data_IF_763807871299
#
_entry.id   IF_763807871299
#
_cell.length_a   1.000
_cell.length_b   1.000
_cell.length_c   1.000
_cell.angle_alpha   90.00
_cell.angle_beta   90.00
_cell.angle_gamma   90.00
#
_symmetry.space_group_name_H-M   'P 1'
#
loop_
_entity.id
_entity.type
_entity.pdbx_description
1 polymer ?
#
# COMPACT_ATOMS: atom_id res chain seq x y z
N UNK A 1 -16.89 9.49 -6.92
CA UNK A 1 -17.49 9.57 -5.63
C UNK A 1 -16.77 9.87 -4.58
N UNK A 2 -17.41 9.88 -3.52
CA UNK A 2 -16.69 10.39 -2.19
C UNK A 2 -15.95 9.68 -1.01
N UNK A 3 -14.28 10.55 -0.90
CA UNK A 3 -13.31 9.45 -0.41
C UNK A 3 -13.98 9.30 0.56
N UNK A 4 -13.56 8.34 0.87
CA UNK A 4 -13.72 7.98 2.70
C UNK A 4 -12.49 6.98 3.04
N UNK A 5 -12.89 6.79 4.54
CA UNK A 5 -11.30 5.66 5.10
C UNK A 5 -11.61 3.86 4.08
N UNK A 6 -12.50 3.61 4.03
CA UNK A 6 -12.22 2.08 3.29
C UNK A 6 -12.02 2.38 1.84
N UNK A 7 -12.21 3.54 1.27
CA UNK A 7 -11.66 3.77 -0.13
C UNK A 7 -10.22 4.26 -0.18
N UNK A 8 -9.50 4.72 1.14
CA UNK A 8 -8.55 5.08 0.94
C UNK A 8 -7.66 4.27 1.86
N UNK A 9 -8.27 3.25 2.51
CA UNK A 9 -6.96 1.88 2.78
C UNK A 9 -6.97 0.95 1.45
N UNK A 10 -8.03 0.77 1.08
CA UNK A 10 -8.41 -0.18 -0.70
C UNK A 10 -7.43 0.59 -1.43
N UNK A 11 -7.25 1.57 -1.40
CA UNK A 11 -6.31 2.81 -2.60
C UNK A 11 -4.91 2.32 -1.74
N UNK A 12 -4.42 2.32 -0.32
CA UNK A 12 -3.20 1.86 0.17
C UNK A 12 -2.64 1.22 -0.43
N UNK A 13 -3.38 -0.43 -0.31
CA UNK A 13 -3.42 -1.85 -0.37
C UNK A 13 -3.18 -1.47 -1.99
N UNK A 14 -3.94 -1.36 -2.71
CA UNK A 14 -3.43 -1.20 -4.70
C UNK A 14 -2.25 -0.50 -4.82
N UNK A 15 -1.43 0.34 -3.80
CA UNK A 15 -0.56 1.15 -4.17
C UNK A 15 0.46 -0.06 -4.34
N UNK A 16 0.50 -0.76 -2.73
CA UNK A 16 1.77 -1.84 -2.15
C UNK A 16 1.47 -2.79 -3.56
N UNK A 17 0.18 -3.84 -3.23
CA UNK A 17 0.10 -5.18 -3.93
C UNK A 17 -0.92 -5.10 -4.93
N UNK A 18 -1.34 -4.39 -5.58
CA UNK A 18 -2.28 -4.19 -6.56
C UNK A 18 -1.63 -3.99 -8.08
N UNK A 19 -2.41 -4.90 -9.14
CA UNK A 19 -2.08 -4.96 -10.35
C UNK A 19 -3.65 -4.50 -10.93
N UNK A 20 -2.93 -2.90 -11.92
CA UNK A 20 -4.03 -2.45 -12.58
C UNK A 20 -3.66 -3.16 -14.37
N UNK A 21 -4.50 -3.95 -14.41
CA UNK A 21 -4.60 -4.30 -15.67
C UNK A 21 -5.79 -4.34 -16.94
N UNK A 22 -5.14 -3.66 -18.10
CA UNK A 22 -6.58 -3.51 -19.31
C UNK A 22 -6.42 -3.80 -20.12
N UNK A 23 -7.04 -4.55 -21.37
CA UNK A 23 -6.71 -4.88 -23.14
C UNK A 23 -6.25 -3.35 -23.61
N UNK A 24 -7.29 -2.48 -22.85
CA UNK A 24 -7.45 -0.85 -23.95
C UNK A 24 -8.99 -1.03 -24.49
N UNK A 25 -9.74 -2.46 -24.64
CA UNK A 25 -10.84 -2.33 -24.59
C UNK A 25 -12.19 -2.71 -23.66
N UNK A 26 -12.35 -3.68 -23.70
CA UNK A 26 -13.41 -4.17 -22.99
C UNK A 26 -13.33 -5.02 -21.20
N UNK A 27 -11.61 -5.13 -21.37
CA UNK A 27 -11.27 -5.63 -20.19
C UNK A 27 -10.22 -5.10 -18.95
N UNK A 28 -11.06 -4.94 -17.68
CA UNK A 28 -9.99 -3.94 -16.87
C UNK A 28 -10.39 -4.92 -15.53
N UNK A 29 -9.25 -5.02 -15.08
CA UNK A 29 -9.10 -6.00 -13.60
C UNK A 29 -8.15 -5.08 -12.69
N UNK A 30 -8.64 -5.91 -11.91
CA UNK A 30 -7.95 -5.74 -10.44
C UNK A 30 -7.35 -6.11 -9.51
N UNK A 31 -6.44 -6.54 -9.35
CA UNK A 31 -5.71 -8.14 -8.20
C UNK A 31 -5.37 -7.41 -7.49
N UNK A 32 -5.64 -8.05 -6.40
CA UNK A 32 -4.53 -8.09 -5.26
C UNK A 32 -4.03 -9.11 -4.66
N UNK A 33 -2.28 -9.02 -4.60
CA UNK A 33 -1.50 -10.69 -4.64
C UNK A 33 -1.67 -10.25 -3.10
N UNK A 34 -0.92 -11.55 -2.12
CA UNK A 34 -0.93 -11.97 -0.92
C UNK A 34 -0.81 -13.43 -0.72
N UNK A 35 -0.05 -13.53 0.70
CA UNK A 35 -0.04 -14.69 1.22
C UNK A 35 -1.94 -15.48 1.13
N UNK A 36 -1.77 -17.07 0.91
CA UNK A 36 -3.01 -17.37 1.04
C UNK A 36 -2.94 -17.91 2.35
N UNK A 37 -2.13 -18.06 3.75
CA UNK A 37 -2.46 -18.38 4.87
C UNK A 37 -2.45 -16.98 5.91
N UNK A 38 -1.97 -15.95 5.28
CA UNK A 38 -1.71 -14.86 6.44
C UNK A 38 -3.21 -14.04 5.84
N UNK A 39 -3.27 -13.87 4.78
CA UNK A 39 -4.00 -12.32 3.66
C UNK A 39 -5.34 -12.96 3.59
N UNK A 40 -6.13 -14.33 4.21
CA UNK A 40 -7.31 -14.59 3.60
C UNK A 40 -8.73 -13.59 4.16
N UNK A 41 -8.46 -13.33 5.51
CA UNK A 41 -9.36 -12.47 6.86
C UNK A 41 -9.63 -11.38 5.81
N UNK A 42 -7.92 -10.59 5.72
CA UNK A 42 -7.83 -9.19 5.00
C UNK A 42 -8.56 -8.89 3.75
N UNK A 43 -8.34 -10.51 2.88
CA UNK A 43 -9.13 -9.91 1.76
C UNK A 43 -10.39 -10.47 1.15
N UNK A 44 -11.37 -10.88 2.62
CA UNK A 44 -12.33 -10.95 2.63
C UNK A 44 -12.65 -9.33 2.99
N UNK A 45 -12.28 -8.79 3.96
CA UNK A 45 -12.69 -7.28 4.24
C UNK A 45 -12.33 -6.22 3.16
N UNK A 46 -11.75 -6.37 2.30
CA UNK A 46 -10.98 -5.78 1.32
C UNK A 46 -12.77 -5.82 -0.07
N UNK A 47 -13.28 -7.47 -0.07
CA UNK A 47 -14.08 -7.73 -0.56
C UNK A 47 -15.29 -6.98 -0.49
N UNK A 48 -15.32 -6.69 0.61
CA UNK A 48 -16.23 -6.06 1.34
C UNK A 48 -16.17 -4.84 1.01
N UNK A 49 -15.39 -4.07 0.97
CA UNK A 49 -15.15 -2.49 0.61
C UNK A 49 -15.36 -2.63 -1.05
N UNK A 50 -15.19 -3.77 -1.48
CA UNK A 50 -15.39 -3.11 -3.20
C UNK A 50 -17.03 -3.86 -3.36
N UNK A 51 -17.40 -4.50 -2.56
CA UNK A 51 -18.90 -4.90 -2.93
C UNK A 51 -19.47 -3.58 -2.52
N UNK A 52 -19.47 -3.18 -1.11
CA UNK A 52 -20.10 -1.90 -0.77
C UNK A 52 -20.07 -0.59 -1.38
N UNK A 53 -18.75 -0.07 -1.96
CA UNK A 53 -18.62 1.19 -2.85
C UNK A 53 -19.04 1.12 -4.21
N UNK A 54 -18.78 -0.18 -4.47
CA UNK A 54 -18.86 -0.50 -5.82
C UNK A 54 -20.02 -1.03 -6.74
N UNK A 55 -20.40 -1.95 -5.71
CA UNK A 55 -21.41 -3.13 -6.14
C UNK A 55 -21.08 -4.16 -7.03
N UNK A 56 -19.72 -4.56 -6.44
CA UNK A 56 -18.96 -5.43 -7.78
C UNK A 56 -18.59 -6.34 -6.65
N UNK A 57 -18.66 -7.63 -7.44
CA UNK A 57 -18.15 -8.77 -7.34
C UNK A 57 -16.65 -8.55 -7.24
N UNK A 58 -15.84 -9.65 -6.10
CA UNK A 58 -14.55 -10.16 -6.03
C UNK A 58 -14.72 -11.45 -6.34
N UNK A 59 -13.36 -12.09 -5.92
CA UNK A 59 -13.08 -13.64 -6.33
C UNK A 59 -11.66 -14.14 -5.67
N UNK A 60 -11.17 -14.98 -4.52
CA UNK A 60 -10.32 -15.43 -4.34
C UNK A 60 -9.77 -16.05 -5.13
N UNK A 61 -8.70 -16.36 -5.91
CA UNK A 61 -8.02 -17.47 -6.67
C UNK A 61 -6.48 -17.72 -6.21
N UNK A 62 -6.81 -19.08 -5.66
CA UNK A 62 -5.78 -19.69 -4.35
C UNK A 62 -4.69 -20.10 -5.44
N UNK A 63 -3.51 -20.14 -4.72
CA UNK A 63 -2.52 -20.77 -5.67
C UNK A 63 -1.43 -21.40 -4.48
N UNK A 64 -0.57 -22.55 -5.23
CA UNK A 64 0.42 -22.69 -3.90
C UNK A 64 1.17 -22.11 -3.02
N UNK A 65 1.32 -20.48 -3.65
CA UNK A 65 2.26 -19.68 -2.80
C UNK A 65 1.80 -18.55 -3.12
N UNK A 66 0.19 -17.98 -3.39
CA UNK A 66 -0.14 -16.77 -3.69
C UNK A 66 -1.49 -16.60 -3.42
N UNK A 67 -1.54 -15.82 -2.44
CA UNK A 67 -3.63 -15.41 -2.76
C UNK A 67 -3.63 -14.36 -3.68
N UNK A 68 -4.56 -14.41 -4.21
CA UNK A 68 -5.19 -13.22 -5.53
C UNK A 68 -6.55 -12.78 -5.07
N UNK A 69 -6.85 -11.73 -4.77
CA UNK A 69 -8.66 -11.20 -5.04
C UNK A 69 -8.77 -10.08 -6.16
N UNK A 70 -9.78 -10.87 -6.64
CA UNK A 70 -9.61 -10.00 -8.14
C UNK A 70 -11.08 -9.92 -8.12
N UNK A 71 -11.49 -8.34 -8.65
CA UNK A 71 -12.35 -7.66 -9.79
C UNK A 71 -12.25 -7.57 -10.63
N UNK A 72 -13.21 -7.95 -11.82
CA UNK A 72 -12.93 -7.57 -12.91
C UNK A 72 -14.11 -6.39 -13.31
N UNK A 73 -13.92 -5.45 -13.12
CA UNK A 73 -14.49 -4.33 -13.15
C UNK A 73 -14.09 -2.54 -13.87
N UNK A 74 -14.60 -2.03 -14.82
CA UNK A 74 -14.32 -0.88 -15.04
C UNK A 74 -14.35 0.04 -14.03
N UNK A 75 -15.48 0.35 -13.13
CA UNK A 75 -15.97 0.89 -12.91
C UNK A 75 -15.02 1.32 -11.25
N UNK A 76 -14.25 0.20 -10.68
CA UNK A 76 -13.28 0.17 -9.85
C UNK A 76 -12.10 0.23 -10.68
N UNK A 77 -11.85 -0.08 -11.49
CA UNK A 77 -10.73 0.46 -12.24
C UNK A 77 -10.65 1.96 -13.17
N UNK A 78 -11.64 2.46 -13.23
CA UNK A 78 -11.70 4.04 -13.51
C UNK A 78 -11.38 4.86 -12.56
N UNK A 79 -12.23 4.26 -11.59
CA UNK A 79 -12.08 5.48 -10.09
C UNK A 79 -10.43 5.34 -9.34
N UNK A 80 -9.66 4.08 -9.95
CA UNK A 80 -8.14 3.98 -9.24
C UNK A 80 -7.69 4.73 -9.94
N UNK A 81 -7.81 4.59 -11.66
CA UNK A 81 -7.05 5.23 -12.49
C UNK A 81 -6.82 6.69 -12.99
N UNK A 82 -8.56 6.88 -13.21
CA UNK A 82 -8.68 8.57 -13.58
C UNK A 82 -9.13 9.45 -12.68
N UNK A 83 -9.98 8.61 -11.62
CA UNK A 83 -10.25 9.50 -9.85
C UNK A 83 -9.15 9.69 -9.16
N UNK A 84 -8.16 9.04 -9.16
CA UNK A 84 -7.14 8.93 -8.17
C UNK A 84 -5.89 9.25 -8.76
N UNK A 85 -5.75 8.63 -10.11
CA UNK A 85 -4.54 9.00 -10.67
C UNK A 85 -3.48 7.77 -10.65
N UNK A 86 -3.35 6.76 -10.06
CA UNK A 86 -2.59 5.53 -10.04
C UNK A 86 -2.44 5.21 -11.37
N UNK A 87 -1.14 4.43 -11.67
CA UNK A 87 -0.48 4.04 -13.13
C UNK A 87 -1.16 3.07 -13.08
N UNK A 88 -0.96 2.11 -14.28
CA UNK A 88 -1.16 0.79 -14.23
C UNK A 88 -0.25 0.25 -15.48
N UNK A 89 -0.82 -0.74 -15.63
CA UNK A 89 0.80 -1.96 -16.43
C UNK A 89 2.38 -1.79 -16.15
N UNK A 90 3.21 -1.93 -17.33
CA UNK A 90 4.10 -2.22 -16.57
C UNK A 90 5.26 -0.62 -16.32
N UNK A 91 5.93 -1.21 -14.82
CA UNK A 91 6.64 -0.19 -13.70
C UNK A 91 5.77 0.66 -13.37
N UNK A 92 4.68 0.53 -12.61
CA UNK A 92 3.53 1.17 -11.65
C UNK A 92 4.34 1.24 -10.65
N UNK A 93 4.88 0.49 -10.28
CA UNK A 93 5.71 -0.04 -8.96
C UNK A 93 6.30 1.34 -9.01
N UNK A 94 7.48 1.84 -9.72
CA UNK A 94 8.53 3.03 -9.92
C UNK A 94 7.78 4.39 -10.00
N UNK A 95 6.43 4.42 -10.51
CA UNK A 95 5.68 5.95 -11.15
C UNK A 95 4.58 6.08 -9.68
N UNK A 96 4.20 4.78 -9.21
CA UNK A 96 3.38 5.72 -8.03
C UNK A 96 3.56 6.37 -7.02
N UNK A 97 2.28 6.97 -6.31
CA UNK A 97 2.69 7.81 -5.43
C UNK A 97 1.22 7.93 -4.56
N UNK A 98 1.04 8.57 -3.44
CA UNK A 98 -0.15 8.77 -2.50
C UNK A 98 -0.84 10.03 -3.60
N UNK A 99 -2.02 9.54 -3.90
CA UNK A 99 -3.24 10.20 -5.02
C UNK A 99 -3.19 11.75 -4.37
N UNK A 100 -3.28 12.50 -5.00
CA UNK A 100 -3.57 14.03 -4.45
C UNK A 100 -4.76 14.15 -3.66
N UNK A 101 -5.80 13.95 -4.07
CA UNK A 101 -7.37 13.74 -3.32
C UNK A 101 -7.04 13.04 -1.90
N UNK A 102 -6.12 12.35 -1.37
CA UNK A 102 -5.68 11.90 -0.69
C UNK A 102 -4.73 12.52 0.52
N UNK A 103 -3.61 12.52 -0.29
CA UNK A 103 -2.95 13.84 0.45
C UNK A 103 -3.95 15.45 1.05
N UNK A 104 -4.65 15.53 0.08
CA UNK A 104 -5.41 16.90 0.61
C UNK A 104 -6.50 16.51 1.69
N UNK A 105 -6.51 15.23 2.12
CA UNK A 105 -7.81 14.95 2.92
C UNK A 105 -7.32 14.44 4.28
N UNK A 106 -8.73 15.18 5.06
CA UNK A 106 -8.29 14.92 6.60
C UNK A 106 -6.81 13.43 6.89
N UNK A 107 -6.60 13.43 8.12
CA UNK A 107 -6.08 12.83 8.53
C UNK A 107 -6.18 11.51 8.56
N UNK A 108 -7.41 11.11 9.38
CA UNK A 108 -8.39 9.47 9.11
C UNK A 108 -8.54 9.28 7.73
N UNK A 109 -8.90 9.70 6.75
CA UNK A 109 -8.88 9.26 5.86
C UNK A 109 -7.06 8.74 5.26
N UNK A 110 -5.95 10.02 5.04
CA UNK A 110 -4.90 10.15 4.52
C UNK A 110 -4.01 8.69 5.37
N UNK A 111 -4.11 8.78 6.95
CA UNK A 111 -3.53 7.41 7.68
C UNK A 111 -4.49 5.71 7.19
N UNK A 112 -5.93 6.18 6.63
CA UNK A 112 -6.04 4.53 6.17
C UNK A 112 -5.43 4.17 5.11
N UNK A 113 -4.86 5.23 4.23
CA UNK A 113 -4.16 4.88 2.95
C UNK A 113 -2.64 4.37 2.92
N UNK A 114 -1.85 5.36 4.73
CA UNK A 114 -0.88 4.68 5.00
C UNK A 114 -0.87 3.50 5.29
N UNK A 115 -2.13 2.82 6.02
CA UNK A 115 -2.14 1.57 6.55
C UNK A 115 -1.89 0.47 5.62
N UNK A 116 -3.00 0.46 5.00
CA UNK A 116 -2.84 -0.39 3.26
C UNK A 116 -1.57 -0.58 2.58
N UNK A 117 -0.62 0.80 2.55
CA UNK A 117 0.71 0.61 2.00
C UNK A 117 1.32 -0.38 3.06
N UNK A 118 1.30 0.26 4.56
CA UNK A 118 2.23 -0.83 5.37
C UNK A 118 1.88 -1.87 5.31
N UNK A 119 0.78 -2.65 5.51
CA UNK A 119 -0.22 -3.80 5.07
C UNK A 119 0.60 -4.43 4.42
N UNK A 120 1.17 -3.91 3.24
CA UNK A 120 1.27 -4.45 1.97
C UNK A 120 3.15 -4.47 1.79
N UNK A 121 3.75 -3.26 1.84
CA UNK A 121 5.03 -2.87 1.81
C UNK A 121 5.91 -3.06 2.76
N UNK A 122 4.96 -2.91 4.07
CA UNK A 122 5.61 -3.15 4.98
C UNK A 122 6.21 -4.39 5.56
N UNK A 123 7.07 -4.09 7.32
CA UNK A 123 7.31 -5.58 7.85
C UNK A 123 8.03 -4.58 9.48
N UNK A 124 6.88 -5.21 10.02
CA UNK A 124 7.20 -4.99 11.46
C UNK A 124 8.31 -6.13 12.28
N UNK A 125 9.48 -5.62 12.42
CA UNK A 125 10.15 -6.36 13.27
C UNK A 125 10.53 -5.47 14.51
N UNK A 126 11.28 -6.23 15.43
CA UNK A 126 12.08 -6.14 17.11
C UNK A 126 13.55 -6.67 16.73
N UNK A 127 14.30 -5.38 17.10
CA UNK A 127 15.62 -5.09 17.24
C UNK A 127 16.38 -5.25 18.56
N UNK A 128 17.11 -5.64 19.27
CA UNK A 128 18.13 -5.35 19.71
C UNK A 128 19.00 -4.14 19.69
N UNK A 129 18.84 -3.65 20.62
CA UNK A 129 19.73 -2.13 20.55
C UNK A 129 20.53 -1.85 21.84
N UNK A 130 21.48 -1.25 21.34
CA UNK A 130 22.86 -1.08 22.37
C UNK A 130 22.08 -0.04 23.33
N UNK A 131 21.90 0.07 24.51
CA UNK A 131 21.67 1.17 25.51
C UNK A 131 19.64 0.91 25.87
N UNK A 132 18.84 -0.27 24.96
CA UNK A 132 17.64 -0.60 25.34
C UNK A 132 17.95 -2.32 26.18
N UNK A 133 16.74 -2.22 27.10
CA UNK A 133 16.62 -3.14 27.59
C UNK A 133 15.80 -4.31 27.08
N UNK A 134 14.53 -3.75 26.13
CA UNK A 134 13.74 -4.41 25.53
C UNK A 134 14.22 -4.65 23.97
N UNK A 135 13.50 -5.38 23.17
CA UNK A 135 13.54 -5.26 21.62
C UNK A 135 12.70 -3.85 21.39
N UNK A 136 13.60 -3.69 20.62
CA UNK A 136 13.32 -2.05 19.68
C UNK A 136 11.89 -2.12 18.72
N UNK A 137 10.72 -1.85 18.95
CA UNK A 137 10.29 -2.26 17.62
C UNK A 137 10.52 -0.97 16.29
N UNK A 138 10.41 -1.75 15.17
CA UNK A 138 10.60 -0.89 13.58
C UNK A 138 9.31 -1.26 12.69
N UNK A 139 9.08 -0.16 12.34
CA UNK A 139 8.01 -0.76 11.01
C UNK A 139 9.21 0.10 10.23
N UNK A 140 9.00 -0.87 8.91
CA UNK A 140 9.76 -0.50 7.46
C UNK A 140 9.16 -0.74 6.72
N UNK A 141 8.44 0.78 5.95
CA UNK A 141 7.85 0.61 4.46
C UNK A 141 9.02 0.46 3.44
N UNK A 142 8.93 -0.41 2.38
CA UNK A 142 10.03 -0.62 1.07
C UNK A 142 9.36 -0.16 0.01
N UNK A 143 9.79 0.81 -0.78
CA UNK A 143 8.87 0.89 -2.08
C UNK A 143 9.97 0.83 -3.26
N UNK A 144 9.66 1.06 -4.70
CA UNK A 144 10.95 1.08 -5.80
C UNK A 144 10.29 2.92 -6.41
N UNK A 145 9.59 3.12 -5.59
CA UNK A 145 8.87 4.47 -5.99
C UNK A 145 9.56 5.65 -5.37
N UNK A 146 10.35 6.11 -5.56
CA UNK A 146 11.25 7.34 -5.23
C UNK A 146 9.97 8.23 -4.82
N UNK A 147 9.03 8.87 -5.57
CA UNK A 147 8.07 9.90 -5.02
C UNK A 147 6.84 9.48 -3.94
N UNK A 148 6.73 7.90 -4.39
CA UNK A 148 5.91 7.27 -2.67
C UNK A 148 7.18 7.45 -1.32
N UNK A 149 8.11 7.04 -1.74
CA UNK A 149 8.77 7.11 -0.36
C UNK A 149 9.52 8.89 -0.01
N UNK A 150 9.26 9.53 -0.88
CA UNK A 150 9.31 11.40 -0.63
C UNK A 150 7.83 11.67 0.50
N UNK A 151 6.64 11.24 -0.09
CA UNK A 151 5.21 11.22 0.44
C UNK A 151 5.34 10.89 2.09
N UNK A 152 5.64 9.28 2.15
CA UNK A 152 5.61 8.64 3.55
C UNK A 152 6.94 9.52 4.20
N UNK A 153 7.77 9.66 3.84
CA UNK A 153 8.65 10.38 4.33
C UNK A 153 8.07 12.02 5.16
N UNK A 154 7.81 12.64 4.18
CA UNK A 154 7.05 13.95 4.42
C UNK A 154 5.82 13.99 5.12
N UNK A 155 4.78 13.08 5.04
CA UNK A 155 3.42 13.18 6.20
C UNK A 155 4.05 12.25 7.29
N UNK A 156 4.99 11.65 7.40
CA UNK A 156 5.13 10.93 8.26
C UNK A 156 6.34 11.77 9.65
N UNK A 157 6.90 12.41 9.25
CA UNK A 157 7.90 13.43 9.64
C UNK A 157 6.77 15.00 10.15
N UNK A 158 5.53 15.20 9.53
CA UNK A 158 4.90 16.39 10.00
C UNK A 158 4.02 15.64 10.91
N UNK A 159 3.90 14.60 11.72
CA UNK A 159 3.32 13.88 12.58
C UNK A 159 4.15 13.52 13.44
N UNK A 160 5.48 13.84 13.88
CA UNK A 160 6.39 13.84 14.92
C UNK A 160 7.09 12.84 15.15
N UNK A 161 6.35 11.42 14.33
CA UNK A 161 7.25 10.30 14.45
C UNK A 161 8.74 10.30 13.73
N UNK A 162 9.49 9.23 14.65
CA UNK A 162 10.96 9.16 14.65
C UNK A 162 11.13 8.59 13.13
N UNK A 163 11.74 9.17 12.20
CA UNK A 163 12.17 7.96 10.91
C UNK A 163 13.05 8.68 10.76
N UNK A 164 13.40 6.75 10.16
CA UNK A 164 14.99 6.70 8.98
C UNK A 164 14.22 7.10 8.02
N UNK A 165 15.10 7.29 6.98
CA UNK A 165 14.81 7.07 5.34
C UNK A 165 16.51 6.52 5.15
N UNK A 166 16.37 5.01 3.97
CA UNK A 166 17.93 4.81 3.70
C UNK A 166 17.11 4.54 1.77
N UNK A 167 18.53 4.92 1.21
CA UNK A 167 18.77 4.44 -0.33
C UNK A 167 19.19 2.75 -0.50
N UNK A 168 18.57 1.86 -1.38
CA UNK A 168 19.55 0.56 -1.11
C UNK A 168 19.68 0.73 -3.26
N UNK A 169 20.66 0.88 -3.96
CA UNK A 169 20.92 0.61 -4.96
C UNK A 169 21.22 -0.50 -5.81
N UNK A 170 20.47 -1.09 -6.08
CA UNK A 170 20.59 -2.59 -6.83
C UNK A 170 20.64 -2.73 -8.27
N UNK A 171 20.90 -1.81 -9.23
CA UNK A 171 20.99 -2.21 -10.47
C UNK A 171 22.31 -2.80 -11.04
N UNK A 172 23.53 -2.66 -9.85
CA UNK A 172 24.28 -3.99 -10.15
C UNK A 172 23.52 -5.91 -10.58
N UNK A 173 23.08 -5.39 -9.72
CA UNK A 173 22.22 -7.20 -9.79
C UNK A 173 21.13 -6.96 -11.00
N UNK A 174 20.56 -6.33 -11.60
CA UNK A 174 19.68 -5.80 -12.33
C UNK A 174 18.23 -5.48 -11.85
N UNK A 175 18.25 -5.05 -10.46
CA UNK A 175 17.12 -4.68 -9.76
C UNK A 175 16.60 -3.34 -9.65
N UNK A 176 15.53 -3.04 -9.47
CA UNK A 176 15.11 -1.61 -9.43
C UNK A 176 16.04 -0.79 -7.75
N UNK A 177 16.27 0.15 -7.85
CA UNK A 177 16.29 0.84 -6.64
C UNK A 177 15.41 0.53 -5.74
N UNK A 178 15.65 0.68 -4.13
CA UNK A 178 14.80 0.63 -3.27
C UNK A 178 14.95 1.70 -1.97
N UNK A 179 13.64 2.30 -1.93
CA UNK A 179 13.63 3.29 -0.83
C UNK A 179 13.08 2.66 0.33
N UNK A 180 13.82 2.45 1.35
CA UNK A 180 13.04 2.30 2.73
C UNK A 180 13.04 3.50 3.60
N UNK A 181 11.79 3.61 3.96
CA UNK A 181 11.42 4.62 5.34
C UNK A 181 11.09 3.58 6.57
N UNK A 182 11.99 4.00 7.40
CA UNK A 182 11.38 3.46 8.94
C UNK A 182 10.87 4.25 10.30
N UNK A 183 9.78 3.51 10.67
CA UNK A 183 9.36 4.02 11.98
C UNK A 183 9.85 3.49 13.35
N UNK A 184 10.34 4.12 14.20
CA UNK A 184 11.52 3.90 15.42
C UNK A 184 10.65 3.89 16.74
N UNK A 185 10.72 2.99 17.52
CA UNK A 185 10.34 3.26 18.92
C UNK A 185 9.20 2.76 19.50
N UNK A 186 8.99 3.01 20.90
CA UNK A 186 7.78 2.52 21.24
C UNK A 186 6.45 4.06 20.85
N UNK A 187 6.49 5.19 20.57
CA UNK A 187 6.19 6.24 20.59
C UNK A 187 5.13 6.24 18.88
N UNK A 188 5.75 5.23 18.25
CA UNK A 188 5.21 4.85 16.93
C UNK A 188 3.44 3.67 17.59
N UNK A 189 3.98 2.65 18.20
CA UNK A 189 2.67 1.98 18.97
C UNK A 189 1.65 3.02 19.62
N UNK A 190 1.56 4.42 20.34
CA UNK A 190 0.85 4.74 21.10
C UNK A 190 0.07 6.19 20.08
N UNK A 191 1.01 6.05 18.71
CA UNK A 191 0.33 7.35 17.57
C UNK A 191 -0.15 6.77 16.50
N UNK A 192 0.11 5.23 15.58
CA UNK A 192 -0.68 4.45 14.91
C UNK A 192 -2.08 4.07 14.97
#
# INVERSE_FOLDING_TARGET
MELNESLAELTGVVIGDGNLWTDGKYRYRVDINGDPKLDREYFNFLSTIIQTMFNRKTWLQVRPHELVLRTQSKKVFDFLTKELGLPYGDGKGRKVIIPTKILSSNWKILRCCIRGIADTDGSLFFAKKEGYRDDYPTIEISTTSRGLAEDLKRILKSRTFRIGSRKQVREKWGWNTRYIISLNGEGMLKNG
#
